data_IF_881733321383
#
_entry.id   IF_881733321383
#
_cell.length_a   1.000
_cell.length_b   1.000
_cell.length_c   1.000
_cell.angle_alpha   90.00
_cell.angle_beta   90.00
_cell.angle_gamma   90.00
#
_symmetry.space_group_name_H-M   'P 1'
#
loop_
_entity.id
_entity.type
_entity.pdbx_description
1 polymer ?
#
# COMPACT_ATOMS: atom_id res chain seq x y z
N UNK A 1 -48.69 18.76 -41.19
CA UNK A 1 -47.90 19.58 -40.52
C UNK A 1 -46.56 18.70 -40.36
N UNK A 2 -45.42 19.03 -41.40
CA UNK A 2 -44.37 18.24 -41.91
C UNK A 2 -43.28 18.50 -40.93
N UNK A 3 -42.95 17.90 -39.91
CA UNK A 3 -41.75 17.92 -39.16
C UNK A 3 -40.44 18.03 -39.58
N UNK A 4 -39.68 19.07 -40.07
CA UNK A 4 -38.03 18.99 -40.77
C UNK A 4 -37.43 18.52 -39.11
N UNK A 5 -36.85 17.40 -39.68
CA UNK A 5 -35.27 17.01 -38.55
C UNK A 5 -34.33 17.88 -39.69
N UNK A 6 -32.90 18.35 -38.62
CA UNK A 6 -31.86 18.93 -39.32
C UNK A 6 -30.94 18.09 -38.97
N UNK A 7 -30.18 17.50 -40.39
CA UNK A 7 -28.92 16.71 -39.83
C UNK A 7 -27.42 17.13 -39.52
N UNK A 8 -26.81 17.00 -38.59
CA UNK A 8 -25.29 17.18 -37.90
C UNK A 8 -24.64 17.12 -39.38
N UNK A 9 -23.90 17.57 -39.16
CA UNK A 9 -22.66 17.45 -39.79
C UNK A 9 -21.69 16.51 -39.50
N UNK A 10 -20.63 15.54 -40.00
CA UNK A 10 -19.57 14.62 -39.71
C UNK A 10 -18.77 15.60 -39.75
N UNK A 11 -17.82 15.61 -38.70
CA UNK A 11 -16.15 16.29 -38.31
C UNK A 11 -15.13 15.52 -38.61
N UNK A 12 -14.69 15.50 -39.63
CA UNK A 12 -13.58 14.41 -39.77
C UNK A 12 -12.69 15.47 -39.72
N UNK A 13 -11.40 14.95 -38.38
CA UNK A 13 -10.47 15.53 -38.39
C UNK A 13 -9.16 14.39 -38.47
N UNK A 14 -8.14 14.68 -39.94
CA UNK A 14 -7.01 14.18 -39.92
C UNK A 14 -6.05 14.95 -39.54
N UNK A 15 -5.08 15.12 -38.79
CA UNK A 15 -3.61 15.10 -38.61
C UNK A 15 -2.91 14.21 -38.38
N UNK A 16 -2.13 14.07 -39.45
CA UNK A 16 -0.41 13.45 -39.82
C UNK A 16 0.39 14.69 -39.10
N UNK A 17 1.36 14.47 -38.49
CA UNK A 17 2.40 15.74 -38.12
C UNK A 17 3.33 15.26 -36.73
N UNK A 18 4.69 14.40 -37.88
CA UNK A 18 6.26 14.24 -37.46
C UNK A 18 6.66 14.97 -36.27
N UNK A 19 7.01 14.10 -35.69
CA UNK A 19 7.73 14.93 -34.65
C UNK A 19 9.60 13.97 -34.19
N UNK A 20 10.30 14.70 -35.58
CA UNK A 20 11.53 15.03 -34.86
C UNK A 20 12.56 13.43 -34.10
N UNK A 21 13.33 12.98 -34.70
CA UNK A 21 14.35 11.86 -33.85
C UNK A 21 15.14 12.76 -33.33
N UNK A 22 15.23 12.95 -31.78
CA UNK A 22 16.26 13.17 -31.08
C UNK A 22 17.58 12.80 -31.16
N UNK A 23 19.12 13.03 -31.45
CA UNK A 23 20.14 12.68 -31.69
C UNK A 23 20.69 12.14 -30.07
N UNK A 24 20.71 10.73 -30.28
CA UNK A 24 21.76 10.30 -29.23
C UNK A 24 22.30 10.98 -28.17
N UNK A 25 22.23 10.25 -26.66
CA UNK A 25 23.53 10.45 -25.97
C UNK A 25 24.69 9.80 -26.11
N UNK A 26 25.21 10.06 -25.63
CA UNK A 26 27.07 9.42 -25.49
C UNK A 26 27.05 8.77 -24.47
N UNK A 27 27.62 7.40 -24.00
CA UNK A 27 27.33 5.99 -23.28
C UNK A 27 28.30 6.76 -22.07
N UNK A 28 27.44 5.79 -20.97
CA UNK A 28 28.93 5.37 -20.08
C UNK A 28 29.73 5.75 -19.99
N UNK A 29 29.90 6.64 -18.55
CA UNK A 29 31.35 6.27 -17.71
C UNK A 29 31.53 5.33 -17.15
N UNK A 30 32.58 4.59 -17.22
CA UNK A 30 32.88 3.75 -16.90
C UNK A 30 33.47 3.76 -15.09
N UNK A 31 32.94 2.66 -14.29
CA UNK A 31 33.09 2.68 -12.98
C UNK A 31 34.23 2.16 -12.90
N UNK A 32 35.18 2.65 -11.60
CA UNK A 32 35.77 2.20 -10.67
C UNK A 32 35.84 1.01 -9.70
N UNK A 33 35.87 -0.10 -9.50
CA UNK A 33 35.94 -0.54 -8.32
C UNK A 33 36.79 -0.47 -7.03
N UNK A 34 37.12 0.09 -5.96
CA UNK A 34 37.84 0.16 -4.90
C UNK A 34 37.51 -0.08 -3.82
N UNK A 35 38.17 -1.82 -3.31
CA UNK A 35 38.94 -2.05 -2.29
C UNK A 35 38.37 -2.25 -0.97
N UNK A 36 36.76 -3.57 -0.46
CA UNK A 36 36.89 -4.23 0.75
C UNK A 36 38.33 -4.20 1.40
N UNK A 37 38.69 -3.39 1.97
CA UNK A 37 39.56 -4.08 3.34
C UNK A 37 38.56 -4.79 4.76
N UNK A 38 38.92 -5.78 4.94
CA UNK A 38 38.53 -6.66 6.27
C UNK A 38 39.65 -6.37 7.20
N UNK A 39 39.51 -5.82 8.35
CA UNK A 39 40.12 -5.77 9.20
C UNK A 39 39.59 -6.98 10.36
N UNK A 40 40.00 -7.86 10.16
CA UNK A 40 40.42 -9.32 11.47
C UNK A 40 40.52 -8.54 12.65
N UNK A 41 40.16 -8.43 13.72
CA UNK A 41 40.17 -8.29 15.29
C UNK A 41 39.97 -9.41 15.98
N UNK A 42 40.33 -10.94 15.81
CA UNK A 42 40.49 -11.54 16.65
C UNK A 42 40.65 -11.19 18.69
N UNK A 43 40.19 -11.03 19.10
CA UNK A 43 40.22 -11.32 20.79
C UNK A 43 39.68 -12.58 21.08
N UNK A 44 40.26 -13.33 22.03
CA UNK A 44 39.84 -14.38 22.50
C UNK A 44 39.14 -14.26 24.11
N UNK A 45 38.82 -15.26 24.80
CA UNK A 45 38.41 -15.46 26.04
C UNK A 45 37.20 -14.82 26.77
N UNK A 46 35.91 -15.78 27.07
CA UNK A 46 36.14 -17.11 27.63
C UNK A 46 35.03 -17.60 27.71
N UNK A 47 34.58 -18.93 27.85
CA UNK A 47 33.49 -20.18 27.75
C UNK A 47 32.90 -19.86 29.23
N UNK A 48 31.72 -19.57 29.85
CA UNK A 48 31.22 -19.97 30.81
C UNK A 48 30.83 -22.04 30.93
N UNK A 49 31.25 -22.15 32.17
CA UNK A 49 31.01 -23.72 32.41
C UNK A 49 29.10 -23.41 33.40
N UNK A 50 28.46 -24.36 32.39
CA UNK A 50 27.53 -25.36 33.88
C UNK A 50 26.14 -24.39 33.49
N UNK A 51 25.18 -25.05 34.24
CA UNK A 51 24.25 -26.24 33.90
C UNK A 51 22.64 -26.66 33.15
N UNK A 52 22.78 -28.05 32.64
CA UNK A 52 21.27 -27.97 32.59
C UNK A 52 20.13 -28.25 33.35
N UNK A 53 19.62 -27.26 33.86
CA UNK A 53 17.96 -27.31 34.52
C UNK A 53 17.29 -27.96 33.22
N UNK A 54 16.83 -29.36 33.59
CA UNK A 54 15.45 -29.64 33.50
C UNK A 54 14.06 -29.14 34.17
N UNK A 55 13.48 -28.51 33.53
CA UNK A 55 12.06 -28.23 33.89
C UNK A 55 11.23 -28.37 32.52
N UNK A 56 10.81 -29.48 33.09
CA UNK A 56 9.38 -30.19 32.08
C UNK A 56 8.30 -29.93 32.92
N UNK A 57 7.51 -28.76 32.16
CA UNK A 57 5.92 -28.31 32.61
C UNK A 57 5.27 -27.37 31.49
N UNK A 58 4.14 -27.29 30.37
CA UNK A 58 3.67 -26.68 29.86
C UNK A 58 3.48 -26.08 28.71
N UNK A 59 2.99 -27.58 28.21
CA UNK A 59 2.20 -27.20 25.99
C UNK A 59 1.12 -25.76 26.70
N UNK A 60 1.01 -24.72 26.53
CA UNK A 60 0.54 -23.57 26.11
C UNK A 60 1.07 -23.81 24.24
N UNK A 61 0.17 -24.22 23.52
CA UNK A 61 0.42 -24.18 22.28
C UNK A 61 0.57 -22.76 21.98
N UNK A 62 0.65 -21.74 22.18
CA UNK A 62 1.05 -20.19 21.69
C UNK A 62 1.39 -20.25 20.40
N UNK A 63 0.42 -20.22 19.13
CA UNK A 63 0.48 -20.11 18.06
C UNK A 63 1.68 -18.80 18.31
N UNK A 64 2.96 -19.71 17.97
CA UNK A 64 4.29 -18.98 17.49
C UNK A 64 4.03 -18.02 16.14
N UNK A 65 3.90 -16.91 16.15
CA UNK A 65 3.76 -15.76 15.49
C UNK A 65 4.97 -15.41 14.85
N UNK A 66 5.18 -15.63 13.19
CA UNK A 66 5.91 -15.46 12.89
C UNK A 66 6.17 -13.78 12.38
N UNK A 67 7.35 -13.56 12.76
CA UNK A 67 7.47 -11.69 12.43
C UNK A 67 8.59 -11.80 11.06
N UNK A 68 8.16 -10.75 10.05
CA UNK A 68 9.23 -10.57 8.79
C UNK A 68 9.52 -8.85 9.06
N UNK A 69 10.53 -8.86 8.74
CA UNK A 69 11.06 -7.43 8.67
C UNK A 69 10.85 -6.82 7.29
N UNK A 70 10.06 -5.68 7.59
CA UNK A 70 10.20 -5.10 5.56
C UNK A 70 10.73 -3.46 5.85
N UNK A 71 11.22 -3.02 4.72
CA UNK A 71 12.34 -2.23 4.43
C UNK A 71 11.62 -1.00 3.48
N UNK A 72 11.49 0.33 4.18
CA UNK A 72 10.97 1.30 3.09
C UNK A 72 11.96 2.25 2.78
N UNK A 73 12.51 2.36 1.67
CA UNK A 73 13.83 3.73 1.19
C UNK A 73 12.97 5.18 0.98
N UNK A 74 12.88 5.50 1.65
CA UNK A 74 12.43 6.77 2.12
C UNK A 74 13.23 7.98 0.42
N UNK A 75 14.21 7.66 0.20
CA UNK A 75 15.60 9.00 -0.58
C UNK A 75 16.16 9.18 0.45
N UNK A 76 15.95 9.36 1.82
CA UNK A 76 16.86 9.85 2.99
C UNK A 76 17.20 8.69 3.93
N UNK A 77 16.58 8.25 4.04
CA UNK A 77 16.75 6.97 4.83
C UNK A 77 16.02 5.83 4.41
N UNK A 78 16.77 4.59 5.05
CA UNK A 78 15.69 3.43 5.10
C UNK A 78 15.04 2.56 6.55
N UNK A 79 13.90 3.26 6.36
CA UNK A 79 13.02 2.42 7.14
C UNK A 79 12.53 1.29 7.35
N UNK A 80 12.79 0.79 8.85
CA UNK A 80 12.68 -0.67 8.81
C UNK A 80 11.50 -1.21 9.82
N UNK A 81 10.48 -1.76 9.54
CA UNK A 81 9.16 -2.30 10.96
C UNK A 81 9.58 -3.81 11.01
N UNK A 82 8.93 -4.30 11.69
CA UNK A 82 8.66 -5.80 11.98
C UNK A 82 7.28 -6.29 12.05
N UNK A 83 6.73 -7.15 11.25
CA UNK A 83 5.37 -7.37 10.73
C UNK A 83 5.17 -8.25 11.15
N UNK A 84 4.27 -8.69 12.27
CA UNK A 84 3.67 -9.58 12.76
C UNK A 84 2.91 -10.38 11.48
N UNK A 85 3.11 -11.77 11.12
CA UNK A 85 2.41 -12.60 10.34
C UNK A 85 0.93 -13.76 10.76
N UNK A 86 -0.08 -13.33 10.28
CA UNK A 86 -1.25 -14.56 10.80
C UNK A 86 -0.81 -16.16 10.70
N UNK A 87 -0.05 -16.48 10.16
CA UNK A 87 0.46 -17.28 9.75
C UNK A 87 1.73 -17.82 9.15
N UNK A 88 2.86 -18.81 9.21
CA UNK A 88 4.16 -19.03 8.77
C UNK A 88 3.74 -19.02 7.25
N UNK A 89 2.60 -19.80 6.64
CA UNK A 89 2.67 -19.89 5.38
C UNK A 89 2.33 -18.79 4.61
N UNK A 90 1.87 -17.64 5.45
CA UNK A 90 1.28 -16.61 4.18
C UNK A 90 2.74 -15.65 3.89
N UNK A 91 2.61 -14.79 3.21
CA UNK A 91 3.72 -14.21 2.15
C UNK A 91 3.36 -12.70 2.37
N UNK A 92 4.19 -11.89 2.77
CA UNK A 92 4.55 -10.65 2.50
C UNK A 92 4.87 -10.01 1.21
N UNK A 93 3.84 -9.16 0.71
CA UNK A 93 3.63 -8.46 -0.57
C UNK A 93 3.66 -7.11 -0.49
N UNK A 94 4.83 -6.65 -1.14
CA UNK A 94 4.83 -4.79 -1.65
C UNK A 94 4.03 -4.47 -2.71
N UNK A 95 3.51 -3.78 -2.72
CA UNK A 95 2.62 -2.69 -3.84
C UNK A 95 3.14 -1.79 -3.65
N UNK A 96 3.40 -1.21 -5.27
CA UNK A 96 4.04 0.46 -4.93
C UNK A 96 3.48 0.92 -6.20
N UNK A 97 2.00 1.59 -5.41
CA UNK A 97 1.20 2.25 -6.35
C UNK A 97 0.52 3.75 -6.23
N UNK A 98 -0.31 4.04 -7.33
CA UNK A 98 -0.20 5.62 -7.53
C UNK A 98 -2.07 5.78 -7.35
N UNK A 99 -2.14 7.00 -7.11
CA UNK A 99 -3.47 7.45 -6.50
C UNK A 99 -3.89 7.76 -8.05
N UNK A 100 -5.24 7.37 -8.32
CA UNK A 100 -6.46 7.06 -7.50
C UNK A 100 -6.17 5.17 -7.36
N UNK A 101 -5.71 4.56 -5.85
CA UNK A 101 -5.57 3.40 -5.86
C UNK A 101 -6.42 2.42 -6.58
N UNK A 102 -7.39 2.25 -6.26
CA UNK A 102 -8.22 1.24 -7.52
C UNK A 102 -8.80 -0.09 -6.16
N UNK A 103 -8.49 0.20 -5.09
CA UNK A 103 -8.98 -0.49 -3.90
C UNK A 103 -9.66 0.13 -2.79
N UNK A 104 -10.85 -1.36 -1.97
CA UNK A 104 -11.44 -0.56 -0.81
C UNK A 104 -11.05 -1.78 -0.14
N UNK A 105 -10.25 -0.97 1.16
CA UNK A 105 -10.20 -1.66 2.76
C UNK A 105 -11.69 -1.54 3.15
N UNK A 106 -11.77 -3.15 4.25
CA UNK A 106 -12.55 -3.43 5.21
C UNK A 106 -11.50 -3.21 6.22
N UNK A 107 -12.48 -3.37 7.74
CA UNK A 107 -12.24 -3.40 8.86
C UNK A 107 -13.07 -4.92 9.25
N UNK A 108 -11.57 -6.06 9.49
CA UNK A 108 -12.36 -7.24 9.99
C UNK A 108 -11.60 -8.19 11.14
N UNK A 109 -12.28 -8.57 12.09
CA UNK A 109 -11.46 -8.98 13.16
C UNK A 109 -10.34 -8.32 13.42
N UNK A 110 -10.32 -6.58 13.67
CA UNK A 110 -9.37 -5.89 13.65
C UNK A 110 -7.94 -5.76 12.92
N UNK A 111 -8.20 -6.53 11.72
CA UNK A 111 -7.52 -6.49 10.68
C UNK A 111 -7.84 -5.36 9.53
N UNK A 112 -7.00 -5.34 8.70
CA UNK A 112 -7.60 -4.28 7.62
C UNK A 112 -7.02 -4.83 6.49
N UNK A 113 -8.58 -5.49 5.64
CA UNK A 113 -8.23 -6.40 4.53
C UNK A 113 -8.87 -5.90 3.39
N UNK A 114 -8.08 -6.53 1.96
CA UNK A 114 -8.57 -5.61 0.82
C UNK A 114 -10.28 -6.28 0.29
N UNK A 115 -11.16 -5.81 0.82
CA UNK A 115 -12.46 -5.87 0.13
C UNK A 115 -12.89 -6.20 -0.78
N UNK A 116 -12.17 -5.03 -2.30
CA UNK A 116 -12.31 -5.13 -3.97
C UNK A 116 -11.12 -4.30 -4.16
N UNK A 117 -11.18 -5.00 -5.63
CA UNK A 117 -10.18 -4.66 -6.12
C UNK A 117 -10.65 -4.38 -7.98
N UNK A 118 -10.70 -2.64 -8.30
CA UNK A 118 -10.98 -2.24 -9.30
C UNK A 118 -10.50 -2.66 -10.26
N UNK A 119 -10.45 -3.51 -11.38
CA UNK A 119 -9.86 -4.35 -13.00
C UNK A 119 -9.37 -3.10 -13.59
N UNK A 120 -8.08 -3.46 -13.90
CA UNK A 120 -6.89 -2.34 -14.50
C UNK A 120 -7.07 -1.36 -14.00
N UNK A 121 -7.08 -1.01 -12.39
CA UNK A 121 -6.68 -0.16 -11.82
C UNK A 121 -5.18 -0.26 -11.39
N UNK A 122 -4.68 0.78 -10.48
CA UNK A 122 -3.26 0.64 -10.21
C UNK A 122 -3.20 -0.17 -8.61
N UNK A 123 -4.05 -0.77 -8.06
CA UNK A 123 -3.91 -2.26 -7.44
C UNK A 123 -3.96 -3.55 -8.01
N UNK A 124 -4.77 -3.85 -8.78
CA UNK A 124 -4.74 -4.87 -9.77
C UNK A 124 -3.66 -4.75 -10.35
N UNK A 125 -2.85 -4.14 -11.40
CA UNK A 125 -1.86 -3.87 -11.69
C UNK A 125 -0.35 -3.94 -11.30
N UNK A 126 -0.36 -4.01 -9.57
CA UNK A 126 0.81 -4.16 -8.97
C UNK A 126 0.17 -5.58 -8.07
N UNK A 127 -0.75 -6.46 -8.25
CA UNK A 127 -1.01 -7.33 -8.37
C UNK A 127 -1.79 -7.65 -6.78
N UNK A 128 -2.35 -6.62 -6.46
CA UNK A 128 -2.86 -6.88 -4.96
C UNK A 128 -4.11 -7.61 -5.13
N UNK A 129 -4.56 -8.53 -4.60
CA UNK A 129 -5.52 -9.55 -4.32
C UNK A 129 -6.72 -9.02 -3.11
N UNK A 130 -7.97 -9.04 -3.57
CA UNK A 130 -9.11 -9.34 -2.47
C UNK A 130 -8.96 -10.84 -1.56
N UNK A 131 -8.78 -10.19 -0.29
CA UNK A 131 -8.13 -11.24 0.82
C UNK A 131 -7.00 -10.78 1.52
N UNK A 132 -6.36 -10.06 0.51
CA UNK A 132 -4.98 -9.71 1.38
C UNK A 132 -4.91 -8.81 2.27
N UNK A 133 -4.03 -8.89 3.35
CA UNK A 133 -4.49 -8.44 4.50
C UNK A 133 -3.21 -7.00 4.52
N UNK A 134 -3.55 -6.07 4.95
CA UNK A 134 -2.72 -4.83 5.21
C UNK A 134 -2.39 -4.68 6.56
N UNK A 135 -0.63 -4.98 6.16
CA UNK A 135 0.17 -4.94 7.14
C UNK A 135 1.10 -3.51 7.71
N UNK A 136 0.87 -3.21 6.81
CA UNK A 136 1.93 -1.99 6.83
C UNK A 136 1.89 -0.88 5.15
N UNK A 137 1.75 0.44 5.46
CA UNK A 137 1.41 1.02 4.48
C UNK A 137 2.94 2.50 4.82
N UNK A 138 3.28 3.14 3.78
CA UNK A 138 3.67 4.33 3.91
C UNK A 138 2.91 5.50 3.89
N UNK A 139 3.32 6.37 4.57
CA UNK A 139 2.32 7.46 5.26
C UNK A 139 3.14 8.94 5.12
N UNK A 140 3.26 10.02 4.72
CA UNK A 140 3.57 11.28 5.37
C UNK A 140 3.47 11.81 6.48
N UNK A 141 4.96 11.77 6.78
CA UNK A 141 4.63 12.61 8.70
C UNK A 141 5.53 13.35 8.90
N UNK A 142 5.48 14.80 9.70
CA UNK A 142 6.23 15.28 10.05
C UNK A 142 7.53 14.97 10.70
N UNK A 143 8.59 15.21 10.64
CA UNK A 143 9.69 14.96 11.03
C UNK A 143 10.48 16.01 11.65
N UNK A 144 11.28 16.53 12.30
CA UNK A 144 12.31 16.78 12.34
C UNK A 144 13.49 16.64 11.98
N UNK A 145 14.30 17.13 10.87
CA UNK A 145 15.82 16.95 10.28
C UNK A 145 16.65 18.07 11.37
N UNK A 146 17.87 17.53 11.96
CA UNK A 146 19.36 18.52 12.08
C UNK A 146 20.31 18.01 11.10
N UNK A 147 20.33 19.31 10.16
CA UNK A 147 21.69 19.10 9.40
C UNK A 147 22.62 19.12 10.49
N UNK A 148 23.91 18.36 10.17
CA UNK A 148 24.71 17.72 10.79
C UNK A 148 25.93 18.80 11.18
N UNK A 149 26.12 20.01 10.41
CA UNK A 149 26.76 21.29 10.38
C UNK A 149 26.17 21.89 11.42
N UNK A 150 24.58 22.30 11.24
CA UNK A 150 24.00 22.70 12.22
C UNK A 150 24.20 22.61 13.53
N UNK A 151 24.09 21.14 13.72
CA UNK A 151 24.15 21.01 15.18
C UNK A 151 25.59 21.38 16.09
N UNK A 152 26.78 21.85 15.46
CA UNK A 152 27.66 22.38 15.63
C UNK A 152 28.00 24.03 16.26
N UNK A 153 26.96 24.58 15.40
CA UNK A 153 26.88 25.90 15.20
C UNK A 153 25.36 26.35 16.33
N UNK A 154 24.56 25.41 16.94
CA UNK A 154 23.68 26.02 18.00
C UNK A 154 22.36 26.07 17.03
N UNK A 155 22.45 25.09 16.04
CA UNK A 155 20.72 25.40 14.93
C UNK A 155 19.95 24.82 15.63
N UNK A 156 18.46 25.22 15.13
CA UNK A 156 17.15 25.00 15.48
C UNK A 156 16.69 23.62 14.21
N UNK A 157 16.06 22.90 14.93
CA UNK A 157 16.13 21.69 14.31
C UNK A 157 14.89 22.21 12.74
N UNK A 158 14.58 21.67 11.41
CA UNK A 158 13.75 21.93 10.60
C UNK A 158 12.53 21.29 10.60
N UNK A 159 11.27 21.11 10.81
CA UNK A 159 9.91 20.22 10.96
C UNK A 159 10.44 20.03 9.24
N UNK A 160 10.19 19.09 8.40
CA UNK A 160 9.92 18.50 7.01
C UNK A 160 9.10 17.78 7.02
N UNK A 161 8.08 17.02 6.12
CA UNK A 161 7.28 15.86 5.75
C UNK A 161 8.44 14.97 5.28
N UNK A 162 8.19 13.97 5.38
CA UNK A 162 8.88 12.56 5.10
C UNK A 162 8.07 12.05 4.61
N UNK A 163 8.00 10.38 4.06
CA UNK A 163 7.92 9.57 4.38
C UNK A 163 8.39 8.37 5.01
N UNK A 164 7.36 7.55 6.00
CA UNK A 164 7.57 6.84 6.92
C UNK A 164 7.13 5.52 6.96
N UNK A 165 6.98 4.66 7.09
CA UNK A 165 6.82 3.24 7.61
C UNK A 165 6.00 2.94 8.63
N UNK A 166 4.62 3.04 8.32
CA UNK A 166 3.45 2.72 9.37
C UNK A 166 3.20 1.41 9.25
N UNK A 167 3.26 0.54 10.99
CA UNK A 167 2.33 -0.40 10.95
C UNK A 167 0.27 -0.16 10.89
N UNK A 168 -0.22 -0.94 10.17
CA UNK A 168 -1.71 -1.00 9.77
C UNK A 168 -2.55 -1.79 11.19
N UNK A 169 -2.45 -1.20 12.21
CA UNK A 169 -3.04 -1.76 13.38
C UNK A 169 -4.69 -1.36 13.80
N UNK A 170 -4.65 -0.01 13.40
CA UNK A 170 -6.57 0.43 13.63
C UNK A 170 -7.00 0.60 11.86
N UNK A 171 -8.16 0.48 11.35
CA UNK A 171 -8.32 0.93 10.16
C UNK A 171 -8.65 2.05 10.29
N UNK A 172 -9.29 3.16 10.81
CA UNK A 172 -8.88 4.54 11.07
C UNK A 172 -7.62 5.65 11.03
N UNK A 173 -6.71 4.99 11.74
CA UNK A 173 -5.25 5.20 11.57
C UNK A 173 -5.23 4.89 10.51
N UNK A 174 -5.11 4.02 9.75
CA UNK A 174 -4.17 3.34 8.31
C UNK A 174 -5.10 3.85 7.27
N UNK A 175 -6.32 4.38 7.65
CA UNK A 175 -6.94 5.44 6.28
C UNK A 175 -6.48 6.61 6.40
N UNK A 176 -6.27 7.38 7.48
CA UNK A 176 -5.31 8.31 7.41
C UNK A 176 -3.98 8.32 7.03
N UNK A 177 -3.03 7.46 7.73
CA UNK A 177 -1.97 6.82 7.03
C UNK A 177 -2.00 6.70 5.22
N UNK A 178 -2.91 6.39 4.36
CA UNK A 178 -2.87 6.42 3.46
C UNK A 178 -3.40 7.20 2.64
N UNK A 179 -4.43 8.39 3.28
CA UNK A 179 -4.78 9.02 2.80
C UNK A 179 -3.52 10.34 3.17
N UNK A 180 -2.89 10.25 3.99
CA UNK A 180 -1.30 11.59 3.84
C UNK A 180 -0.34 11.68 2.88
N UNK A 181 -0.45 10.15 1.94
CA UNK A 181 0.69 9.88 1.21
C UNK A 181 0.40 11.28 0.14
N UNK A 182 -1.22 11.37 0.03
CA UNK A 182 -1.15 12.33 -1.07
C UNK A 182 -0.88 14.30 -1.03
N UNK A 183 0.11 14.05 0.39
CA UNK A 183 0.26 15.33 0.83
C UNK A 183 2.19 15.60 0.43
N UNK A 184 2.68 14.35 -0.03
CA UNK A 184 4.00 14.44 -0.16
C UNK A 184 3.78 13.60 -1.28
N UNK A 185 3.66 12.72 -2.46
CA UNK A 185 3.49 12.20 -3.41
C UNK A 185 2.67 11.71 -4.03
N UNK A 186 2.57 11.00 -4.98
CA UNK A 186 0.90 10.38 -6.44
C UNK A 186 1.64 9.23 -5.91
N UNK A 187 2.76 8.38 -5.11
CA UNK A 187 3.12 6.93 -4.84
C UNK A 187 2.91 6.86 -3.65
N UNK A 188 2.21 5.77 -3.31
CA UNK A 188 2.01 5.03 -1.83
C UNK A 188 2.56 3.45 -1.67
N UNK A 189 3.25 2.56 -1.20
CA UNK A 189 3.67 1.73 -0.73
C UNK A 189 2.64 1.10 0.06
N UNK A 190 2.36 -0.14 0.13
CA UNK A 190 1.64 -0.98 0.86
C UNK A 190 2.79 -2.03 0.49
N UNK A 191 2.29 -2.65 2.31
CA UNK A 191 2.60 -4.24 2.83
C UNK A 191 1.71 -5.09 2.86
N UNK A 192 1.46 -5.98 2.19
CA UNK A 192 0.32 -7.00 2.21
C UNK A 192 0.30 -7.82 2.92
N UNK A 193 -0.21 -8.75 3.54
CA UNK A 193 -0.08 -10.11 4.27
C UNK A 193 -1.09 -10.85 3.11
N UNK A 194 -0.40 -11.85 1.86
CA UNK A 194 -1.28 -12.67 1.12
C UNK A 194 -1.22 -14.03 2.02
N UNK A 195 -2.63 -14.62 2.44
CA UNK A 195 -2.90 -15.61 2.75
C UNK A 195 -2.07 -16.84 2.06
N UNK A 196 -1.27 -17.55 2.18
CA UNK A 196 -0.90 -18.88 1.31
C UNK A 196 -2.58 -19.22 0.88
N UNK A 197 -1.74 -19.62 -0.09
CA UNK A 197 -3.24 -20.39 -1.29
C UNK A 197 -3.16 -22.01 -0.48
N UNK A 198 -3.48 -21.81 0.58
CA UNK A 198 -4.07 -23.01 1.31
C UNK A 198 -4.93 -23.89 0.16
N UNK A 199 -4.12 -24.23 -0.80
CA UNK A 199 -4.94 -25.38 -1.81
C UNK A 199 -6.44 -25.66 -1.35
N UNK A 200 -7.01 -24.51 -1.85
CA UNK A 200 -8.67 -25.09 -1.96
C UNK A 200 -8.82 -26.16 -3.31
N UNK A 201 -8.73 -26.90 -3.13
CA UNK A 201 -9.16 -27.80 -4.38
C UNK A 201 -10.45 -27.35 -4.59
N UNK A 202 -10.31 -26.50 -6.17
CA UNK A 202 -11.41 -25.63 -6.45
C UNK A 202 -12.41 -26.52 -6.90
N UNK A 203 -13.25 -27.61 -6.57
CA UNK A 203 -14.43 -27.79 -7.19
C UNK A 203 -14.81 -26.80 -7.10
N UNK A 204 -15.25 -26.20 -8.02
CA UNK A 204 -16.00 -24.77 -8.61
C UNK A 204 -17.09 -25.74 -9.62
N UNK A 205 -17.71 -26.66 -9.38
CA UNK A 205 -18.52 -26.60 -10.06
C UNK A 205 -20.30 -25.89 -9.16
N UNK A 206 -20.17 -24.58 -9.96
CA UNK A 206 -21.29 -23.69 -9.44
C UNK A 206 -21.47 -23.43 -10.69
N UNK A 207 -22.18 -23.56 -12.06
CA UNK A 207 -23.27 -23.65 -12.74
C UNK A 207 -24.29 -22.95 -12.08
N UNK A 208 -24.74 -21.71 -12.27
CA UNK A 208 -26.05 -21.42 -12.23
C UNK A 208 -26.39 -20.36 -13.34
N UNK A 209 -26.28 -20.34 -14.72
CA UNK A 209 -27.28 -19.91 -15.91
C UNK A 209 -28.63 -20.03 -15.19
N UNK A 210 -29.03 -18.23 -15.79
CA UNK A 210 -30.36 -18.17 -15.85
C UNK A 210 -30.90 -17.89 -14.21
N UNK A 211 -31.56 -16.59 -14.26
CA UNK A 211 -32.61 -16.04 -14.55
C UNK A 211 -32.75 -14.41 -14.80
N UNK A 212 -32.95 -13.64 -15.78
CA UNK A 212 -33.19 -12.64 -16.46
C UNK A 212 -35.14 -12.37 -15.76
N UNK A 213 -35.36 -12.08 -14.71
CA UNK A 213 -37.00 -11.84 -15.01
C UNK A 213 -37.12 -10.44 -14.46
N UNK A 214 -37.71 -9.49 -15.09
CA UNK A 214 -37.76 -7.99 -15.09
C UNK A 214 -38.60 -7.91 -14.07
N UNK A 215 -38.65 -6.97 -12.67
CA UNK A 215 -39.58 -6.33 -12.33
C UNK A 215 -39.55 -4.78 -12.08
N UNK A 216 -40.15 -4.09 -12.82
CA UNK A 216 -40.57 -2.76 -12.99
C UNK A 216 -41.67 -2.58 -12.20
N UNK A 217 -41.75 -1.93 -11.09
CA UNK A 217 -42.63 -1.13 -10.56
C UNK A 217 -42.50 0.08 -9.81
N UNK A 218 -42.94 1.22 -10.06
CA UNK A 218 -42.52 2.24 -9.41
C UNK A 218 -42.57 2.64 -8.07
N UNK A 219 -42.01 3.49 -6.83
CA UNK A 219 -43.32 4.55 -6.17
C UNK A 219 -42.50 4.89 -6.25
N UNK A 220 -42.51 6.71 -6.69
CA UNK A 220 -42.63 7.99 -6.60
C UNK A 220 -43.35 8.25 -5.24
N UNK A 221 -42.58 9.53 -4.69
CA UNK A 221 -42.72 9.70 -2.86
C UNK A 221 -42.45 9.66 -1.97
N UNK A 222 -41.16 10.16 -1.78
CA UNK A 222 -41.22 11.35 -0.37
C UNK A 222 -39.96 12.61 -0.83
N UNK A 223 -40.81 13.78 -1.61
CA UNK A 223 -40.33 14.88 -1.48
C UNK A 223 -40.63 15.67 -0.17
N UNK A 224 -39.84 16.15 0.53
CA UNK A 224 -39.51 17.73 1.12
C UNK A 224 -39.71 17.31 3.21
N UNK A 225 -38.98 16.79 3.57
CA UNK A 225 -38.30 17.15 4.63
C UNK A 225 -37.21 17.54 5.07
N UNK A 226 -36.80 18.71 4.56
CA UNK A 226 -36.17 20.09 4.77
C UNK A 226 -36.96 21.03 5.20
N UNK A 227 -36.54 21.59 6.13
CA UNK A 227 -37.31 22.14 6.87
C UNK A 227 -36.25 23.68 6.71
N UNK A 228 -36.41 24.59 5.82
CA UNK A 228 -35.63 25.69 5.60
C UNK A 228 -35.97 26.99 6.48
N UNK A 229 -36.60 26.78 7.62
CA UNK A 229 -37.23 27.85 9.24
C UNK A 229 -35.78 27.72 9.98
N UNK A 230 -34.89 27.21 9.96
CA UNK A 230 -33.82 26.95 10.86
C UNK A 230 -32.26 27.56 10.87
N UNK A 231 -32.44 28.68 10.07
CA UNK A 231 -31.35 29.84 9.31
C UNK A 231 -31.81 31.22 9.37
N UNK A 232 -32.80 31.68 9.87
CA UNK A 232 -33.11 33.10 10.42
C UNK A 232 -33.20 33.06 11.40
N UNK A 233 -31.54 33.65 12.28
CA UNK A 233 -31.55 34.35 13.38
C UNK A 233 -30.25 34.65 13.06
#
# INVERSE_FOLDING_TARGET
MRSLVPSAPTRTRHVPGDAHCWPSRPSLCTAKPTHVQQRRRDLARSPPLVTPAVSDSGESSGAASSSTVVSLDTGEQVEQLSVPLLARSNELVRADLRFPLGVVFEARDSLVVVAEVTPGGAADDAGVRVGDVLRATSAAMMRMTYPTTQLLLGGVGRPKLMRALVPATKFASTMDAVRSNMQLSDQITLFLERPGDGRVDGTSDGSSAGEQQQQEEQTEQDASVFDSSLFDE
#
